data_IF_896667240193
#
_entry.id   IF_896667240193
#
_cell.length_a   1.000
_cell.length_b   1.000
_cell.length_c   1.000
_cell.angle_alpha   90.00
_cell.angle_beta   90.00
_cell.angle_gamma   90.00
#
_symmetry.space_group_name_H-M   'P 1'
#
loop_
_entity.id
_entity.type
_entity.pdbx_description
1 polymer ?
#
# COMPACT_ATOMS: atom_id res chain seq x y z
N UNK A 1 1.98 -22.70 -13.22
CA UNK A 1 1.50 -21.26 -12.86
C UNK A 1 1.11 -21.15 -11.24
N UNK A 2 0.89 -22.03 -10.78
CA UNK A 2 0.96 -21.90 -9.04
C UNK A 2 2.14 -21.49 -8.04
N UNK A 3 3.36 -22.03 -8.70
CA UNK A 3 4.41 -21.04 -8.27
C UNK A 3 4.84 -19.57 -8.23
N UNK A 4 4.88 -19.14 -9.31
CA UNK A 4 4.26 -18.01 -10.00
C UNK A 4 3.28 -16.90 -9.25
N UNK A 5 2.17 -17.88 -8.74
CA UNK A 5 0.96 -16.74 -8.03
C UNK A 5 1.97 -17.08 -6.52
N UNK A 6 2.33 -18.06 -6.44
CA UNK A 6 3.27 -17.70 -4.44
C UNK A 6 3.98 -17.11 -4.61
N UNK A 7 4.77 -16.70 -5.81
CA UNK A 7 6.14 -15.96 -5.65
C UNK A 7 5.82 -14.48 -5.98
N UNK A 8 4.79 -14.19 -6.89
CA UNK A 8 3.83 -12.99 -6.55
C UNK A 8 3.52 -12.52 -5.39
N UNK A 9 2.81 -13.49 -4.38
CA UNK A 9 2.03 -13.26 -3.14
C UNK A 9 3.26 -12.93 -2.01
N UNK A 10 4.47 -13.64 -2.40
CA UNK A 10 5.21 -13.39 -1.20
C UNK A 10 5.92 -12.23 -1.67
N UNK A 11 6.39 -11.90 -2.96
CA UNK A 11 6.61 -10.53 -3.08
C UNK A 11 5.93 -9.35 -2.69
N UNK A 12 4.91 -9.42 -2.74
CA UNK A 12 3.88 -8.33 -2.58
C UNK A 12 3.69 -7.82 -0.60
N UNK A 13 3.93 -8.99 -0.35
CA UNK A 13 3.69 -8.87 1.36
C UNK A 13 5.03 -8.46 1.92
N UNK A 14 6.25 -9.60 0.90
CA UNK A 14 7.54 -8.49 1.70
C UNK A 14 7.39 -7.39 1.40
N UNK A 15 6.84 -6.53 -0.31
CA UNK A 15 6.91 -5.34 -0.09
C UNK A 15 6.37 -4.11 0.64
N UNK A 16 4.96 -4.73 0.89
CA UNK A 16 4.18 -4.29 1.76
C UNK A 16 4.78 -4.05 3.07
N UNK A 17 5.65 -5.41 3.80
CA UNK A 17 6.29 -5.27 5.08
C UNK A 17 7.54 -4.27 5.19
N UNK A 18 8.22 -3.97 4.20
CA UNK A 18 9.28 -3.00 3.96
C UNK A 18 8.64 -1.59 4.01
N UNK A 19 7.50 -1.41 3.07
CA UNK A 19 6.43 0.10 3.16
C UNK A 19 6.05 0.33 4.79
N UNK A 20 5.97 -0.70 5.83
CA UNK A 20 5.31 -0.93 6.78
C UNK A 20 6.68 -0.10 7.90
N UNK A 21 7.53 -1.01 7.94
CA UNK A 21 8.79 -0.54 8.22
C UNK A 21 9.01 0.68 8.25
N UNK A 22 8.98 1.59 7.04
CA UNK A 22 9.82 2.90 7.17
C UNK A 22 8.43 3.74 7.71
N UNK A 23 7.49 3.35 7.69
CA UNK A 23 5.91 4.11 7.86
C UNK A 23 5.55 4.57 9.07
N UNK A 24 5.62 3.75 9.61
CA UNK A 24 5.15 3.20 11.33
C UNK A 24 5.57 4.12 11.71
N UNK A 25 6.45 4.31 11.86
CA UNK A 25 7.12 5.64 12.60
C UNK A 25 6.79 7.06 12.18
N UNK A 26 6.60 7.68 11.25
CA UNK A 26 5.88 8.59 10.72
C UNK A 26 4.46 8.74 10.81
N UNK A 27 4.10 7.76 10.85
CA UNK A 27 2.17 7.29 10.73
C UNK A 27 2.07 7.50 12.38
N UNK A 28 2.45 7.06 12.55
CA UNK A 28 2.14 7.84 14.58
C UNK A 28 2.59 8.70 14.98
N UNK A 29 3.49 9.20 14.58
CA UNK A 29 3.70 10.82 15.21
C UNK A 29 3.03 11.41 14.04
N UNK A 30 2.61 11.42 13.11
CA UNK A 30 1.36 12.18 12.63
C UNK A 30 -0.08 11.67 13.44
N UNK A 31 -0.21 10.94 13.69
CA UNK A 31 -1.42 10.56 14.92
C UNK A 31 -1.60 10.93 15.93
N UNK A 32 -0.42 11.06 16.28
CA UNK A 32 0.00 11.57 17.94
C UNK A 32 -0.47 13.02 17.87
N UNK A 33 -0.43 13.44 16.84
CA UNK A 33 -0.49 15.12 16.57
C UNK A 33 -1.85 15.09 16.64
N UNK A 34 -2.71 13.94 16.28
CA UNK A 34 -4.23 14.77 15.64
C UNK A 34 -5.05 13.99 16.97
N UNK A 35 -4.92 13.34 17.33
CA UNK A 35 -5.42 12.03 18.14
C UNK A 35 -4.96 11.60 19.54
N UNK A 36 -6.27 11.90 20.69
CA UNK A 36 -5.41 11.44 21.94
C UNK A 36 -4.69 10.59 22.28
N UNK A 37 -3.79 10.24 22.88
CA UNK A 37 -3.06 9.31 23.08
C UNK A 37 -3.31 7.88 23.55
N UNK A 38 -5.04 7.22 23.91
CA UNK A 38 -5.20 6.27 24.47
C UNK A 38 -5.85 5.76 23.08
N UNK A 39 -6.35 6.10 21.39
CA UNK A 39 -6.63 5.84 20.76
C UNK A 39 -5.85 5.76 19.68
N UNK A 40 -4.21 6.37 19.59
CA UNK A 40 -3.59 6.93 18.95
C UNK A 40 -3.16 5.49 18.05
N UNK A 41 -3.09 4.83 19.45
CA UNK A 41 -2.07 3.08 18.99
C UNK A 41 -2.79 2.36 18.52
N UNK A 42 -4.72 2.42 18.75
CA UNK A 42 -5.45 1.71 17.77
C UNK A 42 -5.57 1.99 16.55
N UNK A 43 -5.06 3.28 16.25
CA UNK A 43 -5.56 4.12 14.54
C UNK A 43 -3.87 3.55 13.81
N UNK A 44 -2.62 4.04 14.54
CA UNK A 44 -1.57 3.60 13.72
C UNK A 44 -1.92 1.72 13.69
N UNK A 45 -2.23 1.01 14.37
CA UNK A 45 -2.64 -0.51 13.87
C UNK A 45 -3.62 -0.22 12.98
N UNK A 46 -5.08 0.14 12.95
CA UNK A 46 -5.95 0.03 11.63
C UNK A 46 -5.41 0.86 10.42
N UNK A 47 -4.35 1.82 10.25
CA UNK A 47 -3.19 2.31 9.20
C UNK A 47 -2.04 1.14 8.71
N UNK A 48 -1.75 0.15 9.92
CA UNK A 48 -0.64 -0.64 9.37
C UNK A 48 -1.15 -1.77 9.09
N UNK A 49 -2.96 -2.62 9.06
CA UNK A 49 -3.31 -3.44 8.51
C UNK A 49 -3.82 -2.49 7.26
N UNK A 50 -4.45 -1.89 6.90
CA UNK A 50 -4.75 -1.29 5.76
C UNK A 50 -3.63 -1.16 5.06
N UNK A 51 -2.18 -0.88 4.81
CA UNK A 51 -1.34 -1.08 4.18
C UNK A 51 -1.05 -2.17 3.66
N UNK A 52 -1.13 -3.14 4.64
CA UNK A 52 -0.58 -4.85 4.01
C UNK A 52 -1.85 -5.35 3.14
N UNK A 53 -3.34 -4.56 3.13
CA UNK A 53 -4.63 -5.15 2.72
C UNK A 53 -4.16 -4.33 1.29
N UNK A 54 -4.13 -3.12 1.17
CA UNK A 54 -3.95 -2.54 0.29
C UNK A 54 -2.48 -2.59 -0.88
N UNK A 55 -1.65 -3.06 -0.06
CA UNK A 55 -0.36 -3.55 -0.90
C UNK A 55 -0.04 -4.66 -1.27
N UNK A 56 -0.81 -5.86 -0.86
CA UNK A 56 -0.99 -7.25 -1.29
C UNK A 56 -2.26 -6.75 -2.48
N UNK A 57 -3.07 -6.61 -2.02
CA UNK A 57 -4.64 -6.96 -3.23
C UNK A 57 -4.16 -5.54 -4.48
N UNK A 58 -3.00 -4.72 -4.16
CA UNK A 58 -2.38 -3.72 -5.03
C UNK A 58 -1.56 -4.49 -6.16
N UNK A 59 -0.77 -5.32 -5.46
CA UNK A 59 0.33 -6.17 -6.21
C UNK A 59 0.05 -7.62 -6.58
N UNK A 60 -1.51 -7.99 -6.32
CA UNK A 60 -1.91 -9.02 -7.09
C UNK A 60 -3.16 -8.75 -7.84
N UNK A 61 -3.12 -7.93 -9.13
CA UNK A 61 -3.86 -7.41 -9.89
C UNK A 61 -4.45 -8.61 -10.75
N UNK A 62 -5.76 -8.46 -10.83
CA UNK A 62 -6.71 -9.55 -11.96
C UNK A 62 -6.32 -8.99 -13.14
N UNK A 63 -5.96 -8.04 -14.04
CA UNK A 63 -5.93 -7.69 -15.12
C UNK A 63 -5.46 -8.23 -15.91
N UNK A 64 -4.29 -9.22 -15.67
CA UNK A 64 -3.28 -10.03 -16.56
C UNK A 64 -5.01 -11.63 -16.52
N UNK A 65 -5.75 -11.47 -15.51
CA UNK A 65 -6.06 -13.16 -16.03
C UNK A 65 -7.46 -12.52 -17.33
N UNK A 66 -7.67 -11.10 -17.34
CA UNK A 66 -8.67 -11.23 -18.35
C UNK A 66 -8.14 -11.07 -19.92
N UNK A 67 -6.81 -10.83 -19.59
CA UNK A 67 -5.83 -11.17 -21.57
C UNK A 67 -5.29 -12.37 -21.64
N UNK A 68 -5.19 -13.13 -20.46
CA UNK A 68 -5.56 -14.77 -20.70
C UNK A 68 -6.78 -16.29 -21.13
N UNK A 69 -7.79 -15.22 -20.85
CA UNK A 69 -9.60 -15.20 -21.22
C UNK A 69 -9.64 -14.58 -22.67
N UNK A 70 -9.30 -13.36 -22.98
CA UNK A 70 -9.92 -12.91 -24.10
C UNK A 70 -8.93 -13.01 -25.67
N UNK A 71 -7.97 -13.32 -25.85
CA UNK A 71 -6.86 -14.15 -26.77
C UNK A 71 -7.00 -15.62 -26.95
N UNK A 72 -8.04 -15.80 -27.45
CA UNK A 72 -9.02 -16.82 -28.22
C UNK A 72 -9.29 -16.71 -29.89
N UNK A 73 -7.70 -16.84 -30.18
CA UNK A 73 -7.37 -17.98 -31.28
C UNK A 73 -5.76 -18.16 -31.94
N UNK A 74 -5.46 -17.51 -31.72
CA UNK A 74 -3.96 -17.71 -32.33
C UNK A 74 -2.64 -17.06 -31.72
N UNK A 75 -3.06 -17.56 -30.20
CA UNK A 75 -1.93 -17.15 -29.37
C UNK A 75 -1.23 -18.78 -29.18
N UNK A 76 0.05 -19.31 -29.49
CA UNK A 76 0.67 -20.29 -29.63
C UNK A 76 0.98 -20.66 -27.71
N UNK A 77 1.38 -21.43 -27.44
CA UNK A 77 0.92 -22.13 -25.56
C UNK A 77 2.59 -21.16 -25.27
N UNK A 78 2.26 -20.36 -24.53
CA UNK A 78 3.28 -19.08 -24.16
C UNK A 78 4.35 -19.83 -23.39
N UNK A 79 5.34 -19.95 -23.75
CA UNK A 79 6.55 -20.68 -23.10
C UNK A 79 7.27 -19.84 -21.98
N UNK A 80 6.71 -20.53 -20.84
CA UNK A 80 7.57 -19.87 -19.36
C UNK A 80 8.86 -19.67 -19.86
N UNK A 81 9.52 -18.35 -20.70
CA UNK A 81 10.97 -17.75 -20.76
C UNK A 81 10.87 -17.27 -19.58
N UNK A 82 12.41 -17.08 -19.18
CA UNK A 82 12.90 -16.56 -17.87
C UNK A 82 13.01 -15.27 -17.83
N UNK A 83 12.80 -14.38 -18.96
CA UNK A 83 12.74 -13.26 -19.10
C UNK A 83 11.22 -12.64 -18.34
N UNK A 84 10.19 -13.40 -18.90
CA UNK A 84 8.85 -13.06 -18.50
C UNK A 84 8.93 -12.73 -16.91
N UNK A 85 9.42 -13.54 -16.26
CA UNK A 85 9.46 -14.04 -14.52
C UNK A 85 9.92 -12.53 -14.05
N UNK A 86 11.25 -11.92 -14.47
CA UNK A 86 11.47 -10.79 -14.19
C UNK A 86 10.27 -9.52 -14.49
N UNK A 87 9.64 -9.47 -15.61
CA UNK A 87 8.61 -8.14 -15.58
C UNK A 87 7.59 -8.70 -14.63
N UNK A 88 7.74 -9.66 -14.57
CA UNK A 88 6.24 -9.36 -13.41
C UNK A 88 6.69 -9.60 -11.98
N UNK A 89 7.69 -9.96 -11.89
CA UNK A 89 8.44 -9.27 -10.39
C UNK A 89 8.45 -7.79 -10.46
N UNK A 90 9.11 -7.47 -11.38
CA UNK A 90 9.40 -6.23 -11.20
C UNK A 90 7.49 -5.13 -11.35
N UNK A 91 6.84 -5.97 -11.77
CA UNK A 91 5.45 -5.05 -12.12
C UNK A 91 4.50 -5.44 -10.93
N UNK A 92 4.53 -6.86 -10.17
CA UNK A 92 3.99 -6.67 -9.15
C UNK A 92 4.75 -5.87 -7.60
N UNK A 93 6.08 -5.39 -7.26
CA UNK A 93 6.46 -4.74 -7.00
C UNK A 93 6.22 -3.24 -6.94
N UNK A 94 6.10 -2.95 -8.48
CA UNK A 94 5.59 -1.63 -8.57
C UNK A 94 4.23 -0.85 -8.51
N UNK A 95 3.27 -2.30 -8.67
CA UNK A 95 1.48 -1.96 -8.70
C UNK A 95 1.71 -2.23 -6.83
N UNK A 96 2.46 -2.68 -6.23
CA UNK A 96 2.05 -2.91 -4.26
C UNK A 96 2.61 -1.74 -3.83
N UNK A 97 3.28 -1.12 -4.40
CA UNK A 97 4.06 0.43 -4.21
C UNK A 97 3.40 1.45 -4.48
N UNK A 98 2.73 1.53 -5.76
CA UNK A 98 1.92 2.76 -6.09
C UNK A 98 0.91 2.27 -5.33
N UNK A 99 0.02 1.41 -5.22
CA UNK A 99 -1.29 1.09 -4.21
C UNK A 99 -1.03 1.47 -2.97
N UNK A 100 0.03 0.93 -1.98
CA UNK A 100 0.28 1.71 -0.69
C UNK A 100 0.23 3.05 -1.28
N UNK A 101 1.24 3.72 -1.88
CA UNK A 101 1.94 5.06 -2.14
C UNK A 101 0.42 6.06 -2.21
N UNK A 102 -0.26 5.71 -2.97
CA UNK A 102 -1.82 6.22 -3.24
C UNK A 102 -2.61 6.38 -1.99
N UNK A 103 -2.67 5.48 -1.25
CA UNK A 103 -3.52 5.35 -0.26
C UNK A 103 -2.84 6.37 0.96
N UNK A 104 -1.29 6.02 1.07
CA UNK A 104 -0.48 6.93 1.92
C UNK A 104 -0.83 8.54 1.90
N UNK A 105 -0.64 8.63 0.52
CA UNK A 105 -0.65 10.10 -0.30
C UNK A 105 -2.02 10.94 0.31
N UNK A 106 -3.14 9.97 0.24
CA UNK A 106 -4.56 10.38 1.09
C UNK A 106 -4.47 10.38 1.92
N UNK A 107 -4.52 9.73 2.95
CA UNK A 107 -4.13 9.53 4.20
C UNK A 107 -3.20 10.65 4.73
N UNK A 108 -2.27 11.12 4.07
CA UNK A 108 -1.46 12.01 4.72
C UNK A 108 -2.06 13.13 3.98
N UNK A 109 -2.61 14.00 3.24
CA UNK A 109 -3.48 15.00 3.13
C UNK A 109 -4.65 14.91 4.13
N UNK A 110 -5.25 14.29 4.39
CA UNK A 110 -6.56 14.20 5.52
C UNK A 110 -5.82 14.90 7.01
N UNK A 111 -4.79 14.05 7.02
CA UNK A 111 -4.09 13.92 8.64
C UNK A 111 -3.35 15.26 8.60
N UNK A 112 -3.27 15.57 7.80
CA UNK A 112 -2.21 17.06 7.18
C UNK A 112 -3.50 18.61 7.47
N UNK A 113 -4.45 18.37 6.67
CA UNK A 113 -5.43 18.81 7.06
C UNK A 113 -5.54 19.31 8.91
N UNK A 114 -5.86 18.30 9.49
CA UNK A 114 -6.60 17.90 10.87
C UNK A 114 -5.28 18.48 11.51
N UNK A 115 -3.89 18.10 11.67
CA UNK A 115 -3.18 18.82 11.80
C UNK A 115 -3.58 20.37 12.27
N UNK A 116 -3.09 20.88 10.83
CA UNK A 116 -3.34 22.10 10.53
C UNK A 116 -4.44 23.35 11.28
N UNK A 117 -5.55 21.87 11.58
CA UNK A 117 -7.37 22.86 12.11
C UNK A 117 -6.47 22.17 13.29
N UNK A 118 -5.93 21.31 13.92
CA UNK A 118 -5.57 21.40 15.66
C UNK A 118 -4.64 22.42 16.46
N UNK A 119 -3.57 22.49 15.41
CA UNK A 119 -2.74 23.39 15.31
C UNK A 119 -3.11 25.34 15.66
N UNK A 120 -4.10 25.30 15.11
CA UNK A 120 -4.64 26.84 14.45
C UNK A 120 -5.72 26.85 16.41
N UNK A 121 -6.28 25.63 16.67
CA UNK A 121 -7.05 25.76 18.02
C UNK A 121 -6.24 25.53 19.30
N UNK A 122 -4.81 25.59 18.88
CA UNK A 122 -4.21 25.51 20.37
C UNK A 122 -3.75 26.85 20.61
N UNK A 123 -3.42 27.33 19.34
CA UNK A 123 -2.58 29.04 18.86
C UNK A 123 -3.71 29.94 19.84
N UNK A 124 -4.92 29.37 19.15
CA UNK A 124 -6.03 30.98 19.71
C UNK A 124 -6.26 30.54 21.33
N UNK A 125 -6.21 29.22 21.87
CA UNK A 125 -6.11 28.79 23.21
C UNK A 125 -5.30 29.52 24.11
N UNK A 126 -3.94 29.71 23.40
CA UNK A 126 -3.01 30.51 24.13
C UNK A 126 -3.24 32.03 24.30
N UNK A 127 -3.59 32.70 23.06
CA UNK A 127 -3.78 33.81 22.91
C UNK A 127 -4.99 34.45 23.64
N UNK A 128 -5.30 33.58 24.36
CA UNK A 128 -6.90 34.24 25.41
C UNK A 128 -6.89 33.98 26.33
#
# INVERSE_FOLDING_TARGET
MIVLLLLTFFLAAATSFVVVLFFKKPVAAMLKRIIADEIQTAWTKYVTFAIYVVGISGGVRVWELEKYISNGKDAQPLALTSERWILEIYRTIIESLQSIAWMLLVFFIFALIAYTIVRISEMKHQAK
#
